data_IF_479458105391
#
_entry.id   IF_479458105391
#
_cell.length_a   1.000
_cell.length_b   1.000
_cell.length_c   1.000
_cell.angle_alpha   90.00
_cell.angle_beta   90.00
_cell.angle_gamma   90.00
#
_symmetry.space_group_name_H-M   'P 1'
#
loop_
_entity.id
_entity.type
_entity.pdbx_description
1 polymer ?
#
# COMPACT_ATOMS: atom_id res chain seq x y z
N UNK A 1 -9.15 26.27 18.80
CA UNK A 1 -9.86 25.50 17.27
C UNK A 1 -8.70 24.25 16.57
N UNK A 2 -8.74 23.27 16.76
CA UNK A 2 -7.76 22.60 16.37
C UNK A 2 -7.77 22.81 14.71
N UNK A 3 -6.67 22.90 13.66
CA UNK A 3 -6.36 23.31 12.64
C UNK A 3 -6.50 22.57 11.85
N UNK A 4 -7.77 22.28 11.11
CA UNK A 4 -8.64 21.40 10.36
C UNK A 4 -7.28 20.99 9.04
N UNK A 5 -6.83 19.75 9.34
CA UNK A 5 -5.64 19.45 7.78
C UNK A 5 -6.43 18.28 6.82
N UNK A 6 -5.99 18.34 6.14
CA UNK A 6 -6.22 17.55 5.08
C UNK A 6 -5.30 16.51 4.64
N UNK A 7 -5.24 15.27 5.49
CA UNK A 7 -4.62 14.12 5.14
C UNK A 7 -5.12 13.21 4.44
N UNK A 8 -3.87 12.32 3.82
CA UNK A 8 -4.02 11.41 2.71
C UNK A 8 -3.90 10.34 2.98
N UNK A 9 -3.95 9.03 3.42
CA UNK A 9 -3.99 7.93 3.75
C UNK A 9 -3.04 7.08 2.51
N UNK A 10 -2.31 6.04 2.26
CA UNK A 10 -2.34 5.51 1.31
C UNK A 10 -2.05 3.86 1.98
N UNK A 11 -2.64 2.96 1.72
CA UNK A 11 -2.46 1.47 2.55
C UNK A 11 -3.09 0.75 1.46
N UNK A 12 -2.77 -0.71 1.51
CA UNK A 12 -3.07 -1.73 0.73
C UNK A 12 -3.73 -2.40 1.71
N UNK A 13 -4.29 -2.43 3.01
CA UNK A 13 -5.26 -3.07 4.19
C UNK A 13 -5.98 -1.96 4.87
N UNK A 14 -7.18 -2.49 4.82
CA UNK A 14 -8.42 -1.89 6.10
C UNK A 14 -9.39 -2.43 6.05
N UNK A 15 -10.60 -2.57 7.04
CA UNK A 15 -11.74 -3.13 7.02
C UNK A 15 -12.33 -3.06 6.07
N UNK A 16 -12.84 -3.80 5.67
CA UNK A 16 -13.31 -5.02 6.46
C UNK A 16 -12.55 -6.46 6.66
N UNK A 17 -10.83 -6.10 6.25
CA UNK A 17 -9.75 -7.38 6.18
C UNK A 17 -9.52 -7.10 7.53
N UNK A 18 -9.64 -8.34 7.97
CA UNK A 18 -8.84 -8.75 9.55
C UNK A 18 -7.51 -8.95 9.35
N UNK A 19 -6.78 -8.18 9.91
CA UNK A 19 -5.55 -8.03 9.93
C UNK A 19 -4.92 -6.80 10.65
N UNK A 20 -3.76 -7.22 11.36
CA UNK A 20 -3.46 -6.23 12.30
C UNK A 20 -3.05 -4.97 11.57
N UNK A 21 -2.80 -5.12 10.32
CA UNK A 21 -2.58 -3.51 9.37
C UNK A 21 -3.79 -3.23 9.27
N UNK A 22 -5.14 -3.98 8.69
CA UNK A 22 -6.30 -3.54 8.65
C UNK A 22 -7.16 -2.28 9.74
N UNK A 23 -6.79 -3.01 11.02
CA UNK A 23 -6.78 -2.35 12.17
C UNK A 23 -6.20 -1.13 12.41
N UNK A 24 -5.20 -1.02 12.15
CA UNK A 24 -3.97 0.37 12.47
C UNK A 24 -4.35 1.59 11.26
N UNK A 25 -4.28 1.39 10.03
CA UNK A 25 -5.21 1.74 8.64
C UNK A 25 -6.75 1.75 9.65
N UNK A 26 -7.23 1.48 9.88
CA UNK A 26 -9.10 1.47 10.44
C UNK A 26 -8.91 2.33 11.78
N UNK A 27 -8.15 2.73 12.55
CA UNK A 27 -8.37 2.79 13.70
C UNK A 27 -7.45 4.43 13.26
N UNK A 28 -6.18 4.38 12.65
CA UNK A 28 -5.88 5.59 12.45
C UNK A 28 -6.78 6.74 12.02
N UNK A 29 -7.30 5.92 10.65
CA UNK A 29 -8.72 7.02 10.15
C UNK A 29 -9.90 7.45 10.79
N UNK A 30 -10.11 6.71 11.66
CA UNK A 30 -11.09 6.82 12.50
C UNK A 30 -11.07 8.27 13.45
N UNK A 31 -10.00 7.91 13.91
CA UNK A 31 -9.25 8.48 15.08
C UNK A 31 -8.71 10.04 14.50
N UNK A 32 -8.38 10.32 13.04
CA UNK A 32 -8.38 11.62 12.74
C UNK A 32 -9.39 12.26 12.26
N UNK A 33 -10.47 11.22 11.88
CA UNK A 33 -11.98 11.86 11.37
C UNK A 33 -12.62 12.65 12.96
N UNK A 34 -12.55 11.74 13.77
CA UNK A 34 -12.92 12.57 15.02
C UNK A 34 -12.25 13.29 15.61
N UNK A 35 -10.86 13.59 15.59
CA UNK A 35 -10.17 14.71 15.25
C UNK A 35 -11.12 16.03 14.69
N UNK A 36 -11.98 15.71 13.95
CA UNK A 36 -12.28 16.25 12.78
C UNK A 36 -11.16 17.03 11.73
N UNK A 37 -10.27 16.21 11.14
CA UNK A 37 -9.66 16.17 9.93
C UNK A 37 -10.11 15.78 9.04
N UNK A 38 -9.77 16.19 7.37
CA UNK A 38 -10.28 15.80 6.22
C UNK A 38 -9.48 14.65 6.00
N UNK A 39 -10.00 13.46 5.72
CA UNK A 39 -8.74 12.06 5.54
C UNK A 39 -9.30 11.43 4.10
N UNK A 40 -8.46 11.74 2.97
CA UNK A 40 -8.62 11.04 1.63
C UNK A 40 -7.93 9.89 1.95
N UNK A 41 -8.52 8.53 2.00
CA UNK A 41 -8.07 7.09 2.13
C UNK A 41 -8.08 6.49 0.64
N UNK A 42 -6.68 6.26 0.37
CA UNK A 42 -6.38 5.17 -1.19
C UNK A 42 -6.26 3.93 -1.26
N UNK A 43 -6.95 2.98 -1.37
CA UNK A 43 -6.84 1.58 -1.31
C UNK A 43 -6.80 1.01 -2.63
N UNK A 44 -6.43 -0.12 -2.78
CA UNK A 44 -6.70 -1.11 -3.80
C UNK A 44 -8.02 -1.11 -4.36
N UNK A 45 -7.76 -1.47 -5.62
CA UNK A 45 -9.49 -1.57 -5.62
C UNK A 45 -9.74 -3.53 -5.47
N UNK A 46 -10.46 -3.37 -4.58
CA UNK A 46 -10.91 -4.53 -4.36
C UNK A 46 -12.09 -5.01 -4.32
N UNK A 47 -13.21 -5.71 -4.41
CA UNK A 47 -14.53 -6.17 -4.63
C UNK A 47 -14.88 -5.89 -2.55
N UNK A 48 -14.13 -6.43 -2.22
CA UNK A 48 -14.25 -6.39 0.00
C UNK A 48 -14.55 -5.14 0.43
N UNK A 49 -13.43 -4.27 -0.08
CA UNK A 49 -13.30 -3.17 -0.32
C UNK A 49 -14.48 -1.99 -0.22
N UNK A 50 -14.60 -2.18 -1.59
CA UNK A 50 -15.98 -1.45 -2.35
C UNK A 50 -17.45 -2.17 -1.69
N UNK A 51 -17.72 -3.73 -1.22
CA UNK A 51 -18.94 -3.81 -0.60
C UNK A 51 -19.10 -2.74 0.84
N UNK A 52 -18.01 -3.24 1.22
CA UNK A 52 -18.41 -2.85 2.56
C UNK A 52 -17.52 -1.48 3.62
N UNK A 53 -17.09 -0.62 2.67
CA UNK A 53 -16.35 0.39 2.49
C UNK A 53 -16.59 1.13 4.27
N UNK A 54 -15.50 1.76 4.41
CA UNK A 54 -15.45 2.54 5.80
C UNK A 54 -16.07 3.81 5.54
N UNK A 55 -17.14 4.41 6.83
CA UNK A 55 -17.59 5.59 6.78
C UNK A 55 -17.34 6.34 7.67
N UNK A 56 -17.78 7.91 7.66
CA UNK A 56 -17.21 8.38 8.46
C UNK A 56 -17.39 10.32 8.12
N UNK A 57 -17.82 11.27 8.84
CA UNK A 57 -17.71 12.52 8.10
C UNK A 57 -16.26 12.87 8.05
N UNK A 58 -15.98 13.70 6.69
CA UNK A 58 -14.82 13.84 6.44
C UNK A 58 -14.22 13.11 5.87
N UNK A 59 -14.40 11.67 5.68
CA UNK A 59 -13.60 10.51 5.51
C UNK A 59 -14.40 10.48 3.87
N UNK A 60 -13.18 10.96 2.64
CA UNK A 60 -13.36 9.85 1.70
C UNK A 60 -12.21 9.05 1.46
N UNK A 61 -13.12 7.75 0.67
CA UNK A 61 -12.53 6.84 -0.18
C UNK A 61 -12.28 6.61 -1.14
N UNK A 62 -10.90 6.46 -2.02
CA UNK A 62 -10.64 6.27 -3.27
C UNK A 62 -10.09 4.97 -3.91
N UNK A 63 -10.37 4.55 -4.93
CA UNK A 63 -9.65 3.02 -4.88
C UNK A 63 -8.32 3.58 -6.48
N UNK A 64 -7.38 2.13 -6.30
CA UNK A 64 -6.36 2.70 -7.20
C UNK A 64 -6.80 2.40 -8.49
N UNK A 65 -6.99 2.66 -10.00
CA UNK A 65 -6.74 2.66 -11.46
C UNK A 65 -7.03 1.43 -11.74
N UNK A 66 -6.34 0.51 -10.82
CA UNK A 66 -6.00 -1.16 -11.42
C UNK A 66 -6.98 -1.91 -11.88
N UNK A 67 -6.91 -2.51 -12.22
CA UNK A 67 -8.52 -3.75 -12.23
C UNK A 67 -9.06 -3.92 -11.18
N UNK A 68 -10.53 -4.41 -10.76
CA UNK A 68 -11.12 -4.75 -9.78
C UNK A 68 -10.34 -6.00 -9.36
N UNK A 69 -9.96 -6.50 -8.13
CA UNK A 69 -9.77 -7.61 -7.40
C UNK A 69 -10.75 -8.37 -6.86
N UNK A 70 -11.12 -9.65 -7.44
CA UNK A 70 -12.24 -10.60 -6.88
C UNK A 70 -11.61 -11.06 -5.42
N UNK A 71 -12.91 -11.06 -4.33
CA UNK A 71 -12.72 -11.12 -2.95
C UNK A 71 -12.07 -12.82 -3.65
N UNK A 72 -10.83 -13.02 -1.79
CA UNK A 72 -9.99 -14.01 -1.85
C UNK A 72 -10.95 -15.61 -1.60
N UNK A 73 -11.01 -16.55 -2.72
CA UNK A 73 -11.60 -17.69 -2.26
C UNK A 73 -12.61 -17.98 -3.97
N UNK A 74 -12.81 -16.70 -4.46
CA UNK A 74 -13.05 -17.31 -5.97
C UNK A 74 -12.40 -18.45 -6.96
N UNK A 75 -13.02 -19.16 -7.65
CA UNK A 75 -12.02 -19.68 -9.08
C UNK A 75 -11.53 -19.23 -9.76
N UNK A 76 -11.12 -18.34 -9.74
CA UNK A 76 -10.33 -17.29 -10.43
C UNK A 76 -9.17 -17.20 -9.60
N UNK A 77 -9.08 -17.20 -8.39
CA UNK A 77 -8.17 -17.02 -7.50
C UNK A 77 -7.48 -17.93 -6.57
N UNK A 78 -8.33 -19.30 -7.03
CA UNK A 78 -8.19 -20.75 -6.91
C UNK A 78 -7.00 -21.51 -8.02
N UNK A 79 -7.92 -20.70 -9.41
CA UNK A 79 -7.04 -21.60 -10.51
C UNK A 79 -5.17 -20.18 -10.48
N UNK A 80 -5.69 -19.18 -10.55
CA UNK A 80 -3.93 -18.62 -10.62
C UNK A 80 -2.98 -19.66 -9.05
N UNK A 81 -3.49 -19.80 -8.08
CA UNK A 81 -2.86 -20.49 -6.86
C UNK A 81 -2.19 -21.83 -7.71
N UNK A 82 -3.00 -22.94 -8.20
CA UNK A 82 -2.82 -24.28 -8.49
C UNK A 82 -1.79 -24.06 -9.89
N UNK A 83 -1.83 -23.02 -10.78
CA UNK A 83 -0.78 -22.82 -11.63
C UNK A 83 0.74 -22.88 -11.05
N UNK A 84 0.47 -21.71 -10.22
CA UNK A 84 1.90 -21.88 -9.65
C UNK A 84 2.58 -22.82 -8.55
N UNK A 85 1.91 -24.33 -8.13
CA UNK A 85 2.01 -24.99 -7.26
C UNK A 85 2.47 -26.29 -8.65
N UNK A 86 2.16 -26.32 -9.68
CA UNK A 86 2.76 -26.75 -10.87
C UNK A 86 4.78 -26.92 -11.03
N UNK A 87 4.89 -25.63 -10.90
CA UNK A 87 6.45 -25.54 -10.70
C UNK A 87 7.23 -26.20 -10.01
N UNK A 88 8.09 -26.62 -10.23
CA UNK A 88 9.49 -27.18 -9.57
C UNK A 88 9.40 -26.27 -8.04
N UNK A 89 10.08 -27.02 -6.80
CA UNK A 89 10.13 -25.93 -5.89
C UNK A 89 10.96 -24.77 -6.04
N UNK A 90 12.44 -25.06 -6.54
CA UNK A 90 13.38 -24.10 -7.05
C UNK A 90 13.16 -23.22 -7.69
N UNK A 91 12.29 -23.51 -8.82
CA UNK A 91 11.32 -22.68 -9.87
C UNK A 91 10.22 -21.46 -8.99
N UNK A 92 9.88 -22.15 -8.53
CA UNK A 92 8.91 -21.53 -7.06
C UNK A 92 9.71 -20.62 -6.26
N UNK A 93 10.74 -21.21 -6.16
CA UNK A 93 11.40 -19.67 -5.49
C UNK A 93 12.18 -19.05 -5.78
N UNK A 94 12.88 -18.95 -6.87
CA UNK A 94 13.32 -18.02 -8.14
C UNK A 94 11.91 -17.01 -8.55
N UNK A 95 10.81 -17.64 -8.73
CA UNK A 95 9.80 -16.88 -9.38
C UNK A 95 9.44 -15.90 -8.05
N UNK A 96 9.20 -16.64 -6.76
CA UNK A 96 9.40 -15.96 -5.19
C UNK A 96 10.20 -14.78 -5.12
N UNK A 97 11.50 -14.99 -5.67
CA UNK A 97 12.79 -14.54 -5.39
C UNK A 97 12.56 -12.60 -6.26
N UNK A 98 12.32 -13.41 -7.71
CA UNK A 98 12.59 -12.28 -8.97
C UNK A 98 11.39 -11.46 -9.20
N UNK A 99 9.93 -11.90 -8.67
CA UNK A 99 8.56 -11.47 -8.70
C UNK A 99 8.11 -11.43 -7.21
N UNK A 100 8.09 -11.87 -6.32
CA UNK A 100 7.68 -11.40 -5.47
C UNK A 100 8.56 -10.55 -4.30
N UNK A 101 9.49 -10.13 -4.11
CA UNK A 101 9.89 -8.87 -3.83
C UNK A 101 8.64 -7.65 -3.68
N UNK A 102 8.66 -7.82 -2.43
CA UNK A 102 7.51 -6.51 -1.87
C UNK A 102 7.22 -5.69 -2.87
N UNK A 103 8.55 -5.10 -3.54
CA UNK A 103 8.48 -4.41 -4.49
C UNK A 103 7.95 -4.16 -6.00
N UNK A 104 7.78 -5.44 -6.23
CA UNK A 104 6.95 -5.91 -7.63
C UNK A 104 6.30 -6.37 -7.33
N UNK A 105 6.12 -7.61 -7.12
CA UNK A 105 4.74 -8.38 -6.96
C UNK A 105 3.46 -7.80 -6.42
N UNK A 106 3.74 -6.84 -5.44
CA UNK A 106 2.88 -6.14 -4.66
C UNK A 106 2.90 -4.73 -5.07
N UNK A 107 3.72 -4.17 -6.56
CA UNK A 107 3.61 -3.18 -6.72
C UNK A 107 2.38 -3.25 -7.78
N UNK A 108 1.06 -1.87 -7.45
CA UNK A 108 -0.10 -1.82 -8.15
C UNK A 108 0.55 -0.52 -8.79
N UNK A 109 0.68 -0.80 -10.44
CA UNK A 109 0.82 0.83 -10.65
C UNK A 109 -0.72 1.93 -11.14
N UNK A 110 -1.83 1.37 -10.87
CA UNK A 110 -2.95 1.60 -10.75
C UNK A 110 -2.88 2.53 -9.58
N UNK A 111 -2.62 1.86 -8.56
CA UNK A 111 -2.32 3.18 -7.29
C UNK A 111 -0.98 4.30 -7.74
N UNK A 112 0.24 4.26 -7.96
CA UNK A 112 0.92 5.09 -8.66
C UNK A 112 0.34 6.26 -9.67
N UNK A 113 -0.37 5.61 -10.41
CA UNK A 113 -1.06 6.47 -11.94
C UNK A 113 -2.75 7.28 -10.70
N UNK A 114 -3.64 6.81 -9.83
CA UNK A 114 -4.01 7.23 -9.04
C UNK A 114 -4.18 8.08 -8.13
N UNK A 115 -2.90 8.06 -7.63
CA UNK A 115 -1.82 8.89 -6.72
C UNK A 115 -1.46 10.39 -7.83
N UNK A 116 -1.28 9.95 -8.95
CA UNK A 116 -0.73 11.64 -9.78
C UNK A 116 -1.89 12.49 -10.47
N UNK A 117 -2.70 11.58 -10.52
CA UNK A 117 -4.42 11.83 -10.84
C UNK A 117 -4.71 12.86 -9.25
N UNK A 118 -4.87 12.45 -8.16
CA UNK A 118 -5.45 12.91 -6.95
C UNK A 118 -5.52 14.95 -7.26
N UNK A 119 -6.29 15.01 -6.88
CA UNK A 119 -6.52 16.81 -7.25
C UNK A 119 -6.37 16.99 -5.16
N UNK A 120 -4.91 18.11 -4.60
CA UNK A 120 -5.49 18.34 -3.90
C UNK A 120 -5.50 19.96 -3.48
N UNK A 121 -4.89 20.66 -1.77
CA UNK A 121 -4.02 20.52 -1.49
C UNK A 121 -4.30 19.66 -0.16
N UNK A 122 -2.92 18.80 0.02
CA UNK A 122 -3.08 18.09 1.21
C UNK A 122 -1.76 18.49 2.71
N UNK A 123 -2.19 18.09 3.45
CA UNK A 123 -1.24 19.28 4.57
C UNK A 123 -0.02 17.99 4.45
N UNK A 124 -0.62 16.39 4.43
CA UNK A 124 0.18 15.43 4.86
C UNK A 124 -0.25 13.97 3.76
N UNK A 125 0.63 13.57 3.77
CA UNK A 125 0.57 12.07 2.81
C UNK A 125 1.23 10.69 3.83
N UNK A 126 0.55 10.29 4.39
CA UNK A 126 1.04 8.87 5.44
C UNK A 126 0.79 7.90 4.27
N UNK A 127 1.73 7.06 4.06
CA UNK A 127 2.17 6.03 3.33
C UNK A 127 2.36 4.81 4.77
N UNK A 128 1.39 3.22 4.50
CA UNK A 128 1.58 2.65 5.24
C UNK A 128 1.96 1.46 4.99
N UNK A 129 3.13 0.75 5.27
CA UNK A 129 3.42 -0.72 5.04
C UNK A 129 2.30 -1.49 5.80
N UNK A 130 2.53 -3.17 5.18
CA UNK A 130 3.41 -3.74 4.16
C UNK A 130 2.10 -4.11 2.51
N UNK A 131 2.55 -3.82 1.68
CA UNK A 131 3.59 -4.07 0.69
C UNK A 131 4.42 -2.62 0.91
N UNK A 132 6.08 -2.51 1.34
CA UNK A 132 6.92 -1.39 1.16
C UNK A 132 6.67 -1.02 -0.40
N UNK A 133 6.29 -1.54 -1.67
CA UNK A 133 5.21 -1.00 -2.57
C UNK A 133 5.05 0.29 -2.78
N UNK A 134 3.84 0.50 -1.48
CA UNK A 134 3.15 1.35 -1.52
C UNK A 134 3.92 2.95 -1.11
N UNK A 135 4.78 2.79 -0.47
CA UNK A 135 6.10 4.13 -0.38
C UNK A 135 6.97 4.19 -1.43
N UNK A 136 6.76 3.27 -2.37
CA UNK A 136 7.52 3.50 -3.90
C UNK A 136 6.40 4.29 -4.70
N UNK A 137 5.29 3.89 -4.54
CA UNK A 137 3.91 4.33 -5.27
C UNK A 137 4.08 6.10 -5.43
N UNK A 138 3.79 6.39 -3.49
CA UNK A 138 4.03 7.48 -2.97
C UNK A 138 5.12 8.34 -3.51
N UNK A 139 6.45 7.93 -3.67
CA UNK A 139 7.61 8.78 -3.87
C UNK A 139 7.25 8.68 -5.59
N UNK A 140 6.68 8.08 -6.32
CA UNK A 140 6.86 8.41 -7.98
C UNK A 140 6.12 9.06 -8.17
N UNK A 141 4.69 8.87 -7.35
CA UNK A 141 3.79 9.66 -7.91
C UNK A 141 4.22 11.48 -7.31
N UNK A 142 4.92 11.84 -5.98
CA UNK A 142 5.34 12.76 -5.46
C UNK A 142 6.34 13.78 -6.87
N UNK A 143 6.73 13.00 -7.38
CA UNK A 143 7.70 13.13 -8.58
C UNK A 143 6.90 14.10 -9.52
N UNK A 144 5.68 13.54 -9.58
CA UNK A 144 4.74 13.98 -10.72
C UNK A 144 3.27 15.03 -10.49
N UNK A 145 2.93 14.72 -9.44
CA UNK A 145 1.57 15.68 -8.58
C UNK A 145 2.46 16.64 -8.09
N UNK A 146 2.33 17.94 -7.78
CA UNK A 146 3.17 19.31 -6.94
C UNK A 146 1.94 19.22 -5.52
N UNK A 147 0.73 18.37 -5.64
CA UNK A 147 -0.31 18.77 -4.49
C UNK A 147 0.85 17.56 -3.07
N UNK A 148 1.11 16.67 -3.61
CA UNK A 148 1.65 15.84 -3.22
C UNK A 148 3.26 15.86 -2.63
N UNK A 149 3.90 16.91 -3.57
CA UNK A 149 4.96 17.35 -3.12
C UNK A 149 5.43 18.47 -1.97
N UNK A 150 4.62 19.13 -2.05
CA UNK A 150 4.25 20.08 -0.83
C UNK A 150 3.79 19.62 0.36
N UNK A 151 3.41 18.52 0.19
CA UNK A 151 2.81 17.57 1.65
C UNK A 151 3.92 17.12 2.91
N UNK A 152 3.36 17.45 3.71
CA UNK A 152 4.50 16.66 4.67
C UNK A 152 4.43 14.97 4.72
N UNK A 153 5.24 14.21 4.36
CA UNK A 153 5.28 12.84 3.67
C UNK A 153 5.87 11.81 5.19
N UNK A 154 5.08 11.33 5.35
CA UNK A 154 5.47 10.32 6.59
C UNK A 154 5.30 8.69 5.89
N UNK A 155 6.39 8.09 6.08
CA UNK A 155 5.91 6.30 5.36
C UNK A 155 6.53 5.48 6.87
N UNK A 156 5.27 4.59 7.27
CA UNK A 156 4.88 3.87 8.34
C UNK A 156 5.47 2.71 8.01
N UNK A 157 6.56 2.02 8.59
CA UNK A 157 7.32 0.45 8.25
C UNK A 157 6.44 -0.05 9.67
N UNK A 158 5.82 -1.12 9.44
CA UNK A 158 5.63 -2.06 10.27
C UNK A 158 6.77 -2.91 10.87
N UNK A 159 6.97 -3.19 9.78
CA UNK A 159 8.40 -4.13 10.31
C UNK A 159 10.09 -3.75 9.56
N UNK A 160 10.99 -3.31 9.90
CA UNK A 160 12.24 -2.89 9.25
C UNK A 160 12.40 -3.75 8.77
N UNK A 161 12.83 -2.89 7.30
CA UNK A 161 12.61 -3.41 5.94
C UNK A 161 14.34 -4.12 5.71
N UNK A 162 14.80 -4.05 6.80
CA UNK A 162 16.36 -4.50 7.08
C UNK A 162 17.26 -5.62 7.53
N UNK A 163 15.86 -5.66 8.80
CA UNK A 163 15.84 -6.47 9.86
C UNK A 163 15.54 -8.48 9.61
N UNK A 164 14.85 -7.94 8.59
CA UNK A 164 14.49 -9.48 8.32
C UNK A 164 15.22 -10.68 8.48
N UNK A 165 15.21 -11.90 9.49
CA UNK A 165 15.88 -13.48 9.28
C UNK A 165 15.61 -13.54 7.79
N UNK A 166 14.58 -13.55 7.09
CA UNK A 166 14.62 -13.22 5.68
C UNK A 166 15.58 -12.96 4.62
N UNK A 167 15.98 -11.54 4.86
CA UNK A 167 16.67 -10.80 4.29
C UNK A 167 18.04 -11.13 4.46
N UNK A 168 18.68 -12.00 4.87
CA UNK A 168 19.82 -12.47 5.45
C UNK A 168 19.93 -13.96 4.47
N UNK A 169 18.94 -14.77 4.38
CA UNK A 169 19.18 -15.79 3.88
C UNK A 169 18.82 -15.98 2.70
N UNK A 170 18.57 -14.99 1.86
CA UNK A 170 18.11 -15.12 0.40
C UNK A 170 18.99 -14.59 -0.48
N UNK A 171 20.03 -13.65 -0.15
CA UNK A 171 20.95 -13.40 -1.20
C UNK A 171 21.62 -11.80 -0.77
N UNK A 172 22.85 -11.52 -0.86
CA UNK A 172 23.99 -10.59 -0.52
C UNK A 172 23.41 -9.34 -1.27
N UNK A 173 23.06 -9.58 -2.56
CA UNK A 173 22.98 -8.49 -4.17
C UNK A 173 21.47 -7.99 -3.24
N UNK A 174 20.55 -9.05 -2.73
CA UNK A 174 19.33 -8.48 -2.27
C UNK A 174 19.23 -7.41 -1.09
N UNK A 175 20.12 -7.50 -0.48
CA UNK A 175 20.58 -6.73 0.96
C UNK A 175 21.00 -5.36 0.43
N UNK A 176 22.29 -4.77 -1.03
CA UNK A 176 21.85 -3.86 -1.52
C UNK A 176 21.25 -3.08 -2.33
N UNK A 177 20.64 -4.19 -3.15
CA UNK A 177 19.07 -3.65 -3.74
C UNK A 177 18.62 -2.73 -2.89
N UNK A 178 17.99 -3.62 -1.64
CA UNK A 178 17.45 -2.84 -0.43
C UNK A 178 17.87 -1.63 -0.20
N UNK A 179 18.60 -2.13 0.44
CA UNK A 179 19.49 -0.47 0.98
C UNK A 179 19.80 0.97 -0.13
N UNK A 180 20.21 0.41 -1.40
CA UNK A 180 20.11 1.39 -2.30
C UNK A 180 18.34 2.00 -2.74
N UNK A 181 17.53 1.71 -2.64
CA UNK A 181 15.91 1.81 -2.32
C UNK A 181 15.94 2.55 -1.51
N UNK A 182 16.07 1.80 0.02
CA UNK A 182 15.94 2.45 1.04
C UNK A 182 16.51 4.34 1.15
N UNK A 183 17.69 4.78 0.25
CA UNK A 183 18.02 6.00 0.20
C UNK A 183 17.32 6.67 -0.84
N UNK A 184 16.14 6.38 -1.40
CA UNK A 184 15.31 7.24 -2.16
C UNK A 184 14.08 7.61 -1.24
N UNK A 185 13.85 7.20 -0.01
CA UNK A 185 13.37 7.87 0.91
C UNK A 185 13.91 8.49 2.16
#
# INVERSE_FOLDING_TARGET
MSDRKHILIVSNACYPELSPRAFRTTELVRELVRRGHRVTLLLPNRETYRRNPLTGDGLQIVYSSSRLEPEKGTPTARRNRKIRSLLPKFAQRAVLYFYCHELRAKYDPGLCERLSELSGPFDAVLSISYPAAVHLAVSRAMRRNAALRSAVTIAEFSDPPFRGDVARTVFPAYFLYLKRWARQF
#
